data_IF_301042919818
#
_entry.id   IF_301042919818
#
_cell.length_a   1.000
_cell.length_b   1.000
_cell.length_c   1.000
_cell.angle_alpha   90.00
_cell.angle_beta   90.00
_cell.angle_gamma   90.00
#
_symmetry.space_group_name_H-M   'P 1'
#
loop_
_entity.id
_entity.type
_entity.pdbx_description
1 polymer ?
#
# COMPACT_ATOMS: atom_id res chain seq x y z
N UNK A 1 10.45 -6.27 -22.52
CA UNK A 1 8.79 -6.39 -22.60
C UNK A 1 8.56 -5.86 -21.16
N UNK A 2 7.79 -4.72 -21.14
CA UNK A 2 7.43 -4.20 -19.62
C UNK A 2 6.54 -5.49 -18.87
N UNK A 3 6.79 -5.97 -18.02
CA UNK A 3 6.35 -6.78 -16.66
C UNK A 3 5.21 -5.82 -15.91
N UNK A 4 4.03 -5.69 -16.00
CA UNK A 4 3.17 -4.71 -15.24
C UNK A 4 2.91 -5.61 -14.09
N UNK A 5 2.86 -5.64 -12.30
CA UNK A 5 2.03 -5.62 -11.87
C UNK A 5 1.26 -4.72 -11.80
N UNK A 6 0.05 -5.98 -11.65
CA UNK A 6 -1.86 -5.20 -10.93
C UNK A 6 -1.55 -5.80 -9.48
N UNK A 7 -2.43 -4.34 -9.03
CA UNK A 7 -2.76 -4.49 -7.43
C UNK A 7 -3.91 -3.70 -7.21
N UNK A 8 -4.58 -4.25 -6.21
CA UNK A 8 -5.93 -3.28 -5.42
C UNK A 8 -5.23 -3.17 -4.30
N UNK A 9 -5.74 -1.29 -4.32
CA UNK A 9 -5.77 -0.29 -3.44
C UNK A 9 -7.01 0.25 -2.69
N UNK A 10 -7.45 -0.04 -1.51
CA UNK A 10 -8.68 0.80 -1.44
C UNK A 10 -10.22 0.03 -2.07
N UNK A 11 -9.69 -1.32 -2.43
CA UNK A 11 -10.80 -1.86 -3.61
C UNK A 11 -10.27 -1.23 -5.05
N UNK A 12 -9.85 -0.65 -5.35
CA UNK A 12 -9.66 -0.11 -6.86
C UNK A 12 -8.09 -0.68 -7.77
N UNK A 13 -8.42 -0.62 -8.40
CA UNK A 13 -7.26 -1.44 -9.32
C UNK A 13 -6.20 -0.90 -9.66
N UNK A 14 -4.83 -1.07 -9.56
CA UNK A 14 -3.67 -0.26 -9.96
C UNK A 14 -2.62 -1.10 -10.83
N UNK A 15 -1.98 -0.11 -11.66
CA UNK A 15 -0.56 -1.03 -12.08
C UNK A 15 0.76 -0.56 -12.13
N UNK A 16 1.37 -1.16 -11.75
CA UNK A 16 3.03 -0.86 -11.78
C UNK A 16 3.76 -1.34 -12.77
N UNK A 17 4.82 -0.86 -13.40
CA UNK A 17 5.66 -1.30 -14.25
C UNK A 17 7.20 -1.50 -13.57
N UNK A 18 7.73 -0.63 -12.39
CA UNK A 18 8.77 -0.82 -11.68
C UNK A 18 8.61 -1.60 -10.48
N UNK A 19 9.81 -2.03 -8.98
CA UNK A 19 9.44 -2.23 -8.16
C UNK A 19 8.77 -1.08 -6.95
N UNK A 20 7.93 -1.14 -6.34
CA UNK A 20 7.47 0.24 -5.60
C UNK A 20 7.59 -0.36 -4.21
N UNK A 21 7.89 0.30 -3.30
CA UNK A 21 7.45 -0.29 -1.24
C UNK A 21 6.25 0.06 -1.07
N UNK A 22 5.84 -0.27 -0.08
CA UNK A 22 4.44 0.00 0.57
C UNK A 22 4.62 1.90 0.77
N UNK A 23 5.75 2.36 1.26
CA UNK A 23 6.54 3.32 1.43
C UNK A 23 5.89 4.74 0.46
N UNK A 24 6.73 3.72 -0.39
CA UNK A 24 7.07 4.71 -2.10
C UNK A 24 5.26 4.81 -2.65
N UNK A 25 4.23 3.66 -2.69
CA UNK A 25 2.95 4.02 -3.17
C UNK A 25 2.84 5.32 -2.08
N UNK A 26 2.37 4.94 -0.64
CA UNK A 26 1.85 5.40 0.51
C UNK A 26 2.46 7.61 -0.01
N UNK A 27 3.86 7.31 -0.12
CA UNK A 27 4.29 8.91 -0.55
C UNK A 27 4.12 9.30 -1.57
N UNK A 28 3.55 8.44 -3.09
CA UNK A 28 3.31 8.93 -4.05
C UNK A 28 1.79 9.69 -4.18
N UNK A 29 1.13 8.87 -3.57
CA UNK A 29 -0.61 9.18 -2.80
C UNK A 29 -0.65 10.87 -2.05
N UNK A 30 1.05 11.10 -1.10
CA UNK A 30 0.50 12.04 -0.31
C UNK A 30 0.23 11.93 0.82
N UNK A 31 -0.07 10.37 1.09
CA UNK A 31 -0.81 10.10 2.69
C UNK A 31 0.49 10.66 4.00
N UNK A 32 -0.43 11.32 4.99
CA UNK A 32 -0.11 11.62 6.07
C UNK A 32 0.02 10.39 7.18
N UNK A 33 1.58 9.47 7.62
CA UNK A 33 1.82 8.49 7.96
C UNK A 33 1.16 8.82 9.41
N UNK A 34 0.89 9.99 9.89
CA UNK A 34 0.39 10.22 11.65
C UNK A 34 -0.42 9.42 11.99
N UNK A 35 -1.45 8.46 11.22
CA UNK A 35 -3.08 8.03 11.95
C UNK A 35 -3.21 6.85 10.73
N UNK A 36 -2.42 6.84 9.78
CA UNK A 36 -2.16 5.60 8.92
C UNK A 36 -1.95 3.96 9.52
N UNK A 37 -2.88 2.80 9.50
CA UNK A 37 -2.51 1.67 9.56
C UNK A 37 -3.04 1.28 7.77
N UNK A 38 -1.46 0.07 7.92
CA UNK A 38 -1.49 -0.18 6.17
C UNK A 38 -2.03 -1.97 6.32
N UNK A 39 -2.72 -2.52 5.69
CA UNK A 39 -2.77 -4.16 5.42
C UNK A 39 -2.59 -4.34 4.11
N UNK A 40 -1.37 -5.22 4.42
CA UNK A 40 -1.38 -5.93 3.36
C UNK A 40 -1.53 -7.60 2.79
N UNK A 41 -2.85 -7.95 1.97
CA UNK A 41 -3.27 -9.09 2.01
C UNK A 41 -3.72 -9.01 3.36
N UNK A 42 -4.61 -8.79 4.34
CA UNK A 42 -5.47 -9.26 4.64
C UNK A 42 -4.60 -9.29 6.20
N UNK A 43 -3.18 -8.86 6.00
CA UNK A 43 -2.68 -8.62 7.45
C UNK A 43 -2.04 -7.25 7.80
N UNK A 44 -2.31 -6.68 8.92
CA UNK A 44 -1.46 -5.12 9.64
C UNK A 44 0.05 -5.48 9.18
N UNK A 45 0.51 -4.20 8.26
CA UNK A 45 2.02 -4.15 7.98
C UNK A 45 2.32 -3.22 9.09
N UNK A 46 3.17 -3.60 9.65
CA UNK A 46 4.25 -2.74 10.73
C UNK A 46 4.94 -1.85 9.77
N UNK A 47 4.89 -0.41 10.81
CA UNK A 47 5.49 0.95 9.82
C UNK A 47 6.84 0.72 9.41
N UNK A 48 7.58 -0.23 10.31
CA UNK A 48 9.20 -0.23 10.08
C UNK A 48 9.14 -1.02 8.96
N UNK A 49 8.40 -1.95 8.51
CA UNK A 49 8.21 -2.85 7.25
C UNK A 49 8.16 -2.37 5.65
N UNK A 50 7.52 -1.28 5.80
CA UNK A 50 6.77 -0.15 4.46
C UNK A 50 7.74 -0.43 3.93
N UNK A 51 8.99 0.06 4.01
CA UNK A 51 10.24 0.56 3.32
C UNK A 51 10.81 -0.51 2.67
N UNK A 52 10.61 -1.79 3.47
CA UNK A 52 11.64 -3.32 3.06
C UNK A 52 10.35 -4.11 2.11
N UNK A 53 8.66 -4.13 2.11
CA UNK A 53 7.39 -4.67 1.41
C UNK A 53 7.74 -4.00 0.44
N UNK A 54 7.99 -4.86 -0.88
CA UNK A 54 7.98 -4.61 -2.12
C UNK A 54 6.14 -5.05 -2.66
N UNK A 55 5.62 -4.38 -3.33
CA UNK A 55 4.28 -4.57 -3.62
C UNK A 55 4.68 -6.04 -5.06
N UNK A 56 3.85 -6.81 -4.98
CA UNK A 56 3.65 -7.90 -5.82
C UNK A 56 2.12 -8.09 -6.95
N UNK A 57 2.40 -8.55 -8.33
CA UNK A 57 1.09 -9.22 -8.74
C UNK A 57 0.45 -9.66 -7.79
N UNK A 58 -0.94 -9.23 -8.00
CA UNK A 58 -2.37 -9.66 -7.29
C UNK A 58 -2.38 -9.54 -5.98
N UNK A 59 -1.35 -8.40 -5.15
CA UNK A 59 -1.44 -8.21 -4.01
C UNK A 59 -2.49 -6.96 -3.59
N UNK A 60 -3.42 -7.47 -2.22
CA UNK A 60 -4.41 -6.46 -1.82
C UNK A 60 -3.79 -5.31 -1.03
N UNK A 61 -3.83 -4.27 -1.03
CA UNK A 61 -3.61 -3.15 -0.04
C UNK A 61 -4.50 -2.49 0.47
N UNK A 62 -4.97 -2.48 2.05
CA UNK A 62 -5.73 -1.42 2.65
C UNK A 62 -5.23 -0.46 3.52
N UNK A 63 -5.71 0.90 3.30
CA UNK A 63 -4.58 2.05 3.98
C UNK A 63 -5.90 2.53 4.47
N UNK A 64 -6.38 2.47 6.22
CA UNK A 64 -7.38 2.66 6.63
C UNK A 64 -6.72 3.80 8.12
N UNK A 65 -7.48 4.76 7.73
CA UNK A 65 -6.98 5.94 9.04
C UNK A 65 -8.15 5.71 10.26
N UNK A 66 -7.17 6.28 11.37
CA UNK A 66 -8.01 6.06 12.48
C UNK A 66 -9.06 7.63 12.85
N UNK A 67 -10.48 7.09 12.91
CA UNK A 67 -11.21 8.53 12.77
C UNK A 67 -11.44 8.13 14.23
N UNK A 68 -11.26 9.05 15.04
CA UNK A 68 -12.03 9.39 16.09
C UNK A 68 -13.62 9.48 16.11
N UNK A 69 -14.02 8.35 16.63
CA UNK A 69 -15.82 8.04 16.90
C UNK A 69 -15.86 9.29 18.29
N UNK A 70 -17.43 10.08 17.86
CA UNK A 70 -17.72 11.08 19.02
C UNK A 70 -17.87 10.46 20.18
#
# INVERSE_FOLDING_TARGET
MTNFKHFLLNGETYRIDHDISLFDLLTYFNYNDSLLVLEHNHLICEKNKWKTTFIQHSDVIEIVTIVGGG
#
